data_IF_990853302665
#
_entry.id   IF_990853302665
#
_cell.length_a   1.000
_cell.length_b   1.000
_cell.length_c   1.000
_cell.angle_alpha   90.00
_cell.angle_beta   90.00
_cell.angle_gamma   90.00
#
_symmetry.space_group_name_H-M   'P 1'
#
loop_
_entity.id
_entity.type
_entity.pdbx_description
1 polymer ?
#
# COMPACT_ATOMS: atom_id res chain seq x y z
N UNK A 1 -59.39 26.05 -27.62
CA UNK A 1 -57.83 26.54 -26.45
C UNK A 1 -57.74 25.38 -24.70
N UNK A 2 -56.99 24.70 -25.73
CA UNK A 2 -56.81 23.58 -25.06
C UNK A 2 -55.28 22.76 -24.65
N UNK A 3 -54.22 22.83 -26.08
CA UNK A 3 -53.47 22.17 -25.79
C UNK A 3 -52.16 22.80 -25.41
N UNK A 4 -52.36 23.92 -25.07
CA UNK A 4 -50.98 24.93 -24.72
C UNK A 4 -50.68 24.53 -22.57
N UNK A 5 -52.27 24.70 -22.33
CA UNK A 5 -52.04 24.53 -20.96
C UNK A 5 -51.50 23.04 -20.48
N UNK A 6 -52.15 21.99 -21.48
CA UNK A 6 -51.61 20.74 -21.38
C UNK A 6 -50.37 20.03 -21.86
N UNK A 7 -49.88 20.49 -22.34
CA UNK A 7 -47.94 20.71 -22.12
C UNK A 7 -47.73 21.47 -21.67
N UNK A 8 -47.93 22.67 -21.13
CA UNK A 8 -47.05 23.33 -20.02
C UNK A 8 -47.62 22.46 -18.79
N UNK A 9 -48.59 21.98 -18.37
CA UNK A 9 -48.95 20.36 -17.28
C UNK A 9 -47.54 19.37 -17.02
N UNK A 10 -47.24 19.04 -18.76
CA UNK A 10 -46.32 17.90 -18.83
C UNK A 10 -44.88 18.33 -18.72
N UNK A 11 -44.52 19.85 -18.95
CA UNK A 11 -43.63 19.92 -18.89
C UNK A 11 -42.99 20.27 -17.81
N UNK A 12 -43.66 20.75 -16.50
CA UNK A 12 -44.16 21.08 -15.30
C UNK A 12 -43.80 19.72 -14.59
N UNK A 13 -44.68 18.97 -14.83
CA UNK A 13 -44.72 17.70 -14.04
C UNK A 13 -43.47 16.47 -14.66
N UNK A 14 -42.91 16.66 -15.78
CA UNK A 14 -41.23 16.33 -16.17
C UNK A 14 -40.24 17.08 -14.93
N UNK A 15 -40.31 18.54 -14.76
CA UNK A 15 -39.45 19.12 -14.29
C UNK A 15 -39.52 18.41 -12.40
N UNK A 16 -41.02 18.22 -12.21
CA UNK A 16 -41.40 17.73 -10.95
C UNK A 16 -40.98 16.15 -10.49
N UNK A 17 -40.51 15.76 -11.53
CA UNK A 17 -39.77 13.92 -11.40
C UNK A 17 -38.68 14.25 -10.64
N UNK A 18 -38.84 13.08 -9.81
CA UNK A 18 -37.83 13.58 -8.90
C UNK A 18 -36.27 13.36 -9.55
N UNK A 19 -35.58 14.09 -9.97
CA UNK A 19 -34.02 13.91 -10.17
C UNK A 19 -33.05 12.99 -9.66
N UNK A 20 -33.11 12.04 -10.25
CA UNK A 20 -32.20 10.45 -9.50
C UNK A 20 -31.76 10.76 -7.84
N UNK A 21 -32.72 10.20 -7.12
CA UNK A 21 -32.71 10.25 -5.95
C UNK A 21 -31.05 9.27 -5.78
N UNK A 22 -30.10 10.04 -5.51
CA UNK A 22 -29.03 8.62 -5.50
C UNK A 22 -29.41 8.25 -4.82
N UNK A 23 -29.21 6.57 -4.28
CA UNK A 23 -29.76 5.77 -3.69
C UNK A 23 -28.56 5.89 -2.21
N UNK A 24 -29.15 6.46 -1.28
CA UNK A 24 -28.19 7.07 0.28
C UNK A 24 -28.30 5.27 1.03
N UNK A 25 -27.40 4.69 1.23
CA UNK A 25 -27.43 3.93 2.16
C UNK A 25 -26.51 4.29 3.40
N UNK A 26 -25.27 5.26 2.98
CA UNK A 26 -24.24 5.65 3.97
C UNK A 26 -24.70 7.30 4.09
N UNK A 27 -24.57 7.66 5.55
CA UNK A 27 -24.78 8.45 5.61
C UNK A 27 -24.65 9.37 7.07
N UNK A 28 -23.48 9.61 7.39
CA UNK A 28 -23.09 10.18 9.17
C UNK A 28 -23.79 11.44 8.80
N UNK A 29 -24.46 11.57 9.94
CA UNK A 29 -24.96 12.90 10.34
C UNK A 29 -24.01 13.97 10.94
N UNK A 30 -23.86 15.03 10.50
CA UNK A 30 -23.35 16.26 11.37
C UNK A 30 -23.55 16.57 12.11
N UNK A 31 -22.71 16.57 13.20
CA UNK A 31 -22.56 16.87 14.71
C UNK A 31 -22.92 15.12 15.67
N UNK A 32 -22.51 14.27 14.62
CA UNK A 32 -22.22 12.69 15.20
C UNK A 32 -21.20 12.15 14.98
N UNK A 33 -20.22 11.79 16.18
CA UNK A 33 -19.31 10.83 16.46
C UNK A 33 -19.97 9.31 16.22
N UNK A 34 -19.43 8.54 15.50
CA UNK A 34 -20.19 7.06 15.32
C UNK A 34 -18.79 6.25 15.44
N UNK A 35 -19.04 5.54 16.72
CA UNK A 35 -18.13 4.74 17.78
C UNK A 35 -17.99 3.31 17.11
N UNK A 36 -17.18 2.46 16.29
CA UNK A 36 -16.98 1.05 16.41
C UNK A 36 -15.87 0.57 16.88
N UNK A 37 -16.27 -1.05 17.16
CA UNK A 37 -14.81 -1.29 17.64
C UNK A 37 -14.91 -2.48 16.01
N UNK A 38 -13.05 -2.41 16.12
CA UNK A 38 -12.49 -4.04 15.10
C UNK A 38 -11.83 -4.82 16.08
N UNK A 39 -12.42 -6.02 15.63
CA UNK A 39 -11.80 -7.31 16.39
C UNK A 39 -11.25 -8.08 15.08
N UNK A 40 -10.24 -8.39 14.80
CA UNK A 40 -9.70 -9.26 13.37
C UNK A 40 -8.90 -10.43 13.84
N UNK A 41 -8.91 -11.34 13.74
CA UNK A 41 -8.06 -12.44 13.74
C UNK A 41 -7.48 -13.02 12.20
N UNK A 42 -5.90 -13.26 12.37
CA UNK A 42 -5.60 -13.59 11.25
C UNK A 42 -4.69 -14.92 11.85
N UNK A 43 -4.22 -15.65 10.83
CA UNK A 43 -3.59 -17.20 10.51
C UNK A 43 -3.14 -17.10 9.73
N UNK A 44 -1.38 -17.88 10.01
CA UNK A 44 -0.80 -18.26 8.92
C UNK A 44 -0.77 -19.86 8.89
N UNK A 45 -0.69 -20.47 7.90
CA UNK A 45 -1.00 -21.87 7.83
C UNK A 45 0.49 -22.45 8.01
N UNK A 46 0.40 -23.03 9.24
CA UNK A 46 2.10 -23.60 10.01
C UNK A 46 2.19 -23.01 10.75
N UNK A 47 1.65 -21.72 11.05
CA UNK A 47 2.10 -21.04 12.39
C UNK A 47 1.17 -20.57 12.69
N UNK A 48 1.37 -21.74 14.47
CA UNK A 48 0.37 -22.33 15.80
C UNK A 48 -0.38 -21.09 16.17
N UNK A 49 -0.10 -19.98 16.07
CA UNK A 49 0.05 -18.60 17.12
C UNK A 49 -1.22 -17.46 16.21
N UNK A 50 -2.01 -17.22 16.22
CA UNK A 50 -2.43 -16.25 15.57
C UNK A 50 -2.67 -14.85 15.72
N UNK A 51 -2.38 -14.09 14.91
CA UNK A 51 -2.31 -12.26 15.32
C UNK A 51 -3.52 -12.29 14.93
N UNK A 52 -4.16 -11.35 16.76
CA UNK A 52 -4.71 -10.64 17.00
C UNK A 52 -4.95 -9.03 16.68
N UNK A 53 -5.95 -8.23 16.63
CA UNK A 53 -5.91 -6.78 16.23
C UNK A 53 -7.04 -6.66 16.60
N UNK A 54 -7.29 -5.17 18.24
CA UNK A 54 -8.63 -5.02 18.90
C UNK A 54 -8.27 -3.79 18.36
N UNK A 55 -9.33 -2.86 17.72
CA UNK A 55 -9.37 -1.10 17.99
C UNK A 55 -10.89 -0.45 17.81
N UNK A 56 -10.44 0.43 18.64
CA UNK A 56 -11.63 1.42 18.67
C UNK A 56 -11.56 2.65 17.70
N UNK A 57 -12.52 2.74 16.68
CA UNK A 57 -12.37 3.55 16.15
C UNK A 57 -13.93 4.69 16.08
N UNK A 58 -13.62 5.89 15.32
CA UNK A 58 -14.58 6.80 14.88
C UNK A 58 -15.04 7.38 13.84
N UNK A 59 -15.65 7.60 13.63
CA UNK A 59 -16.27 8.23 12.18
C UNK A 59 -17.00 9.78 12.34
N UNK A 60 -16.60 10.73 11.73
CA UNK A 60 -17.45 11.78 12.20
C UNK A 60 -17.62 12.77 11.28
N UNK A 61 -18.67 13.02 10.85
CA UNK A 61 -19.14 14.25 9.15
C UNK A 61 -18.61 15.43 9.30
N UNK A 62 -17.58 15.74 8.55
CA UNK A 62 -17.09 17.16 8.08
C UNK A 62 -17.67 17.91 6.95
N UNK A 63 -17.90 17.97 6.02
CA UNK A 63 -18.70 18.72 4.81
C UNK A 63 -19.36 17.22 3.85
N UNK A 64 -20.39 17.89 3.25
CA UNK A 64 -21.05 17.48 2.13
C UNK A 64 -20.61 17.61 0.88
N UNK A 65 -20.10 16.75 -0.05
CA UNK A 65 -19.43 17.02 -1.71
C UNK A 65 -20.70 16.79 -2.47
N UNK A 66 -20.19 16.90 -3.65
CA UNK A 66 -21.04 16.99 -5.01
C UNK A 66 -21.39 15.23 -5.24
N UNK A 67 -20.66 14.29 -4.87
CA UNK A 67 -20.37 12.49 -4.94
C UNK A 67 -20.92 12.42 -3.77
N UNK A 68 -20.92 12.82 -2.34
CA UNK A 68 -21.06 11.67 -1.06
C UNK A 68 -20.56 13.11 0.32
N UNK A 69 -19.78 12.90 0.95
CA UNK A 69 -19.31 13.15 2.33
C UNK A 69 -18.22 12.69 2.51
N UNK A 70 -17.45 13.95 2.92
CA UNK A 70 -16.17 13.75 3.62
C UNK A 70 -16.39 13.10 4.93
N UNK A 71 -15.71 12.35 5.46
CA UNK A 71 -15.67 11.87 6.96
C UNK A 71 -14.41 12.19 7.59
N UNK A 72 -14.27 12.59 8.45
CA UNK A 72 -12.82 11.87 9.79
C UNK A 72 -12.91 10.78 10.66
N UNK A 73 -12.04 10.13 9.98
CA UNK A 73 -11.77 8.89 10.98
C UNK A 73 -10.68 9.46 12.12
N UNK A 74 -11.44 8.63 13.18
CA UNK A 74 -10.40 9.11 14.82
C UNK A 74 -9.90 7.81 15.24
N UNK A 75 -8.87 6.80 15.29
CA UNK A 75 -8.10 5.77 16.49
C UNK A 75 -7.93 6.10 17.54
N UNK A 76 -8.90 5.87 18.36
CA UNK A 76 -8.92 5.77 19.89
C UNK A 76 -7.65 5.31 20.75
N UNK A 77 -7.56 3.81 20.19
CA UNK A 77 -6.99 2.75 20.90
C UNK A 77 -6.89 1.22 19.53
N UNK A 78 -5.76 1.07 19.60
CA UNK A 78 -5.12 -0.32 18.66
C UNK A 78 -4.60 -1.33 19.46
N UNK A 79 -4.24 -2.34 19.53
CA UNK A 79 -3.70 -3.38 20.82
C UNK A 79 -3.67 -4.54 19.09
N UNK A 80 -2.61 -4.78 19.55
CA UNK A 80 -2.25 -6.35 18.70
C UNK A 80 -1.48 -7.72 19.83
N UNK A 81 -1.93 -9.01 19.51
CA UNK A 81 -1.78 -9.95 20.34
C UNK A 81 -1.43 -10.50 19.13
N UNK A 82 -0.01 -11.33 19.86
CA UNK A 82 0.70 -12.82 19.29
C UNK A 82 1.21 -13.42 20.02
N UNK A 83 0.32 -14.93 20.14
CA UNK A 83 0.83 -15.74 21.39
C UNK A 83 0.17 -14.94 22.81
N UNK A 84 1.37 -15.05 23.51
CA UNK A 84 1.37 -14.34 24.67
C UNK A 84 1.66 -12.80 24.70
N UNK A 85 2.33 -12.80 23.77
CA UNK A 85 2.89 -11.17 23.77
C UNK A 85 1.79 -10.18 23.28
N UNK A 86 1.61 -9.32 23.59
CA UNK A 86 0.84 -8.01 23.64
C UNK A 86 1.37 -6.71 23.67
N UNK A 87 1.17 -6.13 22.23
CA UNK A 87 1.65 -4.71 22.25
C UNK A 87 0.63 -3.89 21.98
N UNK A 88 0.45 -2.19 22.90
CA UNK A 88 -0.52 -1.92 22.17
C UNK A 88 0.31 -0.55 21.04
N UNK A 89 -0.01 -1.21 20.14
CA UNK A 89 0.60 -0.35 18.16
C UNK A 89 0.27 1.37 18.92
N UNK A 90 -0.85 2.00 19.76
CA UNK A 90 -0.95 3.87 19.78
C UNK A 90 0.29 3.85 20.32
N UNK A 91 1.19 3.40 21.16
CA UNK A 91 2.36 3.52 22.03
C UNK A 91 3.97 3.37 21.47
N UNK A 92 3.54 2.63 19.49
CA UNK A 92 4.70 2.97 18.92
C UNK A 92 4.21 3.49 17.60
N UNK A 93 3.01 3.82 17.27
CA UNK A 93 2.32 4.64 16.24
C UNK A 93 1.86 5.70 16.58
N UNK A 94 2.22 6.97 16.24
CA UNK A 94 1.15 8.03 16.39
C UNK A 94 0.26 8.20 15.42
N UNK A 95 -1.21 7.47 15.58
CA UNK A 95 -2.22 7.71 15.15
C UNK A 95 -3.47 9.29 15.51
N UNK A 96 -2.87 9.98 16.11
CA UNK A 96 -3.71 11.13 16.59
C UNK A 96 -3.35 12.24 15.12
N UNK A 97 -2.49 12.22 14.24
CA UNK A 97 -2.93 12.97 12.93
C UNK A 97 -4.16 12.83 12.25
N UNK A 98 -4.21 13.74 11.78
CA UNK A 98 -5.83 14.04 11.00
C UNK A 98 -5.40 12.95 9.90
N UNK A 99 -6.56 12.11 9.48
CA UNK A 99 -6.77 11.47 8.14
C UNK A 99 -8.87 11.42 7.94
N UNK A 100 -9.14 12.16 6.76
CA UNK A 100 -10.42 12.30 6.18
C UNK A 100 -10.07 11.58 5.07
N UNK A 101 -11.36 10.93 4.69
CA UNK A 101 -12.05 10.51 3.56
C UNK A 101 -13.66 10.48 2.99
N UNK A 102 -13.67 10.71 1.39
CA UNK A 102 -14.34 10.57 0.90
C UNK A 102 -15.04 9.49 -0.13
N UNK A 103 -16.84 9.30 1.22
CA UNK A 103 -17.51 8.53 1.04
C UNK A 103 -18.64 8.67 0.68
N UNK A 104 -19.04 8.26 -0.91
CA UNK A 104 -20.71 8.25 -1.46
C UNK A 104 -21.52 7.76 -0.17
N UNK A 105 -22.85 7.89 -0.81
CA UNK A 105 -24.21 7.56 -0.19
C UNK A 105 -24.32 6.04 -0.69
N UNK A 106 -23.66 5.29 -1.76
CA UNK A 106 -23.47 3.95 -1.91
C UNK A 106 -22.21 3.02 -1.24
N UNK A 107 -21.23 3.98 -0.33
CA UNK A 107 -19.89 3.42 0.13
C UNK A 107 -18.79 3.04 -0.62
N UNK A 108 -18.66 3.85 -1.97
CA UNK A 108 -17.70 4.32 -2.47
C UNK A 108 -16.48 5.00 -2.06
N UNK A 109 -15.63 4.70 -1.98
CA UNK A 109 -14.43 5.77 -0.75
C UNK A 109 -13.19 6.15 -2.58
N UNK A 110 -13.50 7.22 -2.61
CA UNK A 110 -12.81 7.61 -3.56
C UNK A 110 -11.43 8.78 -3.46
N UNK A 111 -11.51 9.49 -2.65
CA UNK A 111 -10.54 10.34 -1.72
C UNK A 111 -10.14 9.84 -0.41
N UNK A 112 -8.46 10.51 -0.20
CA UNK A 112 -8.45 10.18 1.49
C UNK A 112 -7.41 11.51 1.22
N UNK A 113 -6.90 12.16 2.46
CA UNK A 113 -6.86 13.33 2.86
C UNK A 113 -5.47 13.21 4.46
N UNK A 114 -4.46 13.50 4.13
CA UNK A 114 -3.65 13.53 6.00
C UNK A 114 -2.59 14.44 5.24
N UNK A 115 -1.76 14.79 6.65
CA UNK A 115 -0.71 15.71 6.60
C UNK A 115 0.46 15.09 5.80
N UNK A 116 1.25 15.66 5.25
CA UNK A 116 2.40 15.32 4.65
C UNK A 116 3.61 14.54 5.29
N UNK A 117 3.70 14.78 6.96
CA UNK A 117 4.59 14.50 7.53
C UNK A 117 4.08 13.07 8.50
N UNK A 118 2.98 12.40 8.10
CA UNK A 118 2.75 11.25 8.33
C UNK A 118 3.05 9.67 8.11
N UNK A 119 3.26 9.28 9.05
CA UNK A 119 4.28 8.01 8.55
C UNK A 119 3.37 6.80 7.81
N UNK A 120 3.84 6.48 6.49
CA UNK A 120 3.01 5.98 5.48
C UNK A 120 2.36 4.08 6.18
N UNK A 121 2.98 3.53 7.13
CA UNK A 121 2.30 2.67 7.58
C UNK A 121 1.53 2.80 8.32
N UNK A 122 1.08 4.00 8.92
CA UNK A 122 -0.05 4.77 9.53
C UNK A 122 -1.29 5.14 9.07
N UNK A 123 -1.20 5.35 7.84
CA UNK A 123 -1.32 5.86 6.67
C UNK A 123 -2.67 4.63 6.06
N UNK A 124 -1.46 3.58 5.78
CA UNK A 124 -1.98 2.64 5.24
C UNK A 124 -2.73 1.55 5.70
N UNK A 125 -2.65 1.61 7.43
CA UNK A 125 -3.77 0.80 8.42
C UNK A 125 -4.81 1.73 8.32
N UNK A 126 -5.06 2.91 7.99
CA UNK A 126 -5.98 4.21 8.34
C UNK A 126 -6.43 3.69 7.40
N UNK A 127 -6.42 3.32 5.93
CA UNK A 127 -7.23 3.21 4.45
C UNK A 127 -7.76 1.74 4.88
N UNK A 128 -6.63 0.93 5.32
CA UNK A 128 -7.61 -0.49 6.25
C UNK A 128 -8.43 -0.67 6.65
N UNK A 129 -8.65 0.81 7.87
CA UNK A 129 -9.70 0.82 8.54
C UNK A 129 -11.05 1.38 8.16
N UNK A 130 -10.70 2.12 7.31
CA UNK A 130 -11.88 2.79 6.50
C UNK A 130 -12.64 2.10 5.04
N UNK A 131 -11.81 0.56 5.01
CA UNK A 131 -12.40 0.07 3.96
C UNK A 131 -12.82 -0.98 4.05
N UNK A 132 -13.36 -0.95 6.06
CA UNK A 132 -14.44 -1.83 6.36
C UNK A 132 -15.98 -0.79 6.01
N UNK A 133 -15.54 0.06 5.66
CA UNK A 133 -17.40 1.08 4.65
C UNK A 133 -17.50 0.76 3.23
N UNK A 134 -16.14 0.37 2.93
CA UNK A 134 -16.27 0.74 0.92
C UNK A 134 -17.29 -0.74 0.59
N UNK A 135 -17.60 -0.13 -0.20
CA UNK A 135 -19.00 -0.72 -0.99
C UNK A 135 -19.71 0.03 -2.75
N UNK A 136 -20.11 -0.85 -3.16
CA UNK A 136 -20.96 -0.65 -4.33
C UNK A 136 -21.84 -0.76 -3.78
N UNK A 137 -23.22 -0.37 -3.32
CA UNK A 137 -24.61 -0.63 -2.94
C UNK A 137 -25.70 0.13 -3.92
N UNK A 138 -26.37 -0.71 -4.22
CA UNK A 138 -27.69 -0.66 -5.21
C UNK A 138 -28.72 -1.05 -4.40
N UNK A 139 -29.54 -0.34 -4.47
CA UNK A 139 -31.23 -0.67 -4.24
C UNK A 139 -31.60 -1.80 -5.17
N UNK A 140 -33.10 -2.69 -4.90
CA UNK A 140 -33.45 -3.44 -5.83
C UNK A 140 -33.95 -2.32 -7.28
N UNK A 141 -34.48 -1.75 -6.75
CA UNK A 141 -35.30 -1.00 -7.89
C UNK A 141 -34.20 -0.31 -9.12
N UNK A 142 -32.67 -0.38 -8.68
CA UNK A 142 -32.02 -0.03 -9.62
C UNK A 142 -31.74 -1.20 -10.47
N UNK A 143 -31.11 -2.81 -9.98
CA UNK A 143 -30.83 -3.69 -10.55
C UNK A 143 -31.33 -4.28 -10.13
N UNK A 144 -31.90 -4.82 -9.60
CA UNK A 144 -32.99 -5.83 -10.02
C UNK A 144 -34.49 -6.21 -9.87
N UNK A 145 -35.22 -7.26 -9.80
CA UNK A 145 -36.33 -7.27 -10.31
C UNK A 145 -37.41 -6.50 -9.60
N UNK A 146 -38.78 -5.90 -10.10
CA UNK A 146 -39.71 -5.40 -9.22
C UNK A 146 -40.45 -6.27 -8.70
N UNK A 147 -40.56 -6.32 -6.98
CA UNK A 147 -41.02 -7.05 -6.04
C UNK A 147 -40.72 -7.97 -5.70
N UNK A 148 -39.49 -8.17 -6.44
CA UNK A 148 -38.31 -9.18 -5.37
C UNK A 148 -38.14 -8.82 -4.19
N UNK A 149 -37.61 -9.36 -2.98
CA UNK A 149 -37.23 -8.42 -1.73
C UNK A 149 -35.62 -9.25 -1.57
N UNK A 150 -34.96 -9.93 -2.62
CA UNK A 150 -33.92 -10.35 -2.50
C UNK A 150 -33.16 -10.02 -4.40
N UNK A 151 -31.86 -9.18 -4.17
CA UNK A 151 -31.42 -9.00 -5.64
C UNK A 151 -29.93 -9.28 -5.26
N UNK A 152 -29.33 -9.66 -7.04
CA UNK A 152 -27.75 -9.85 -7.18
C UNK A 152 -27.67 -8.90 -8.16
N UNK A 153 -26.17 -8.45 -8.01
CA UNK A 153 -25.55 -7.57 -9.18
C UNK A 153 -23.87 -7.65 -9.34
N UNK A 154 -23.54 -7.55 -10.42
CA UNK A 154 -21.87 -7.29 -10.18
C UNK A 154 -21.18 -6.47 -10.81
N UNK A 155 -20.33 -5.45 -10.48
CA UNK A 155 -19.57 -4.39 -10.35
C UNK A 155 -18.49 -4.38 -10.24
N UNK A 156 -18.06 -3.29 -11.07
CA UNK A 156 -16.24 -2.97 -10.48
C UNK A 156 -16.34 -2.23 -9.32
N UNK A 157 -15.64 -2.04 -8.75
CA UNK A 157 -14.72 -1.31 -7.73
C UNK A 157 -13.90 -1.06 -7.77
N UNK A 158 -12.97 -0.20 -6.73
CA UNK A 158 -12.06 0.50 -6.40
C UNK A 158 -12.01 0.18 -4.93
N UNK A 159 -10.84 -0.75 -4.71
CA UNK A 159 -10.30 -1.00 -2.74
C UNK A 159 -9.10 -0.24 -2.63
N UNK A 160 -9.09 -0.65 -2.00
CA UNK A 160 -7.17 -0.38 -0.86
C UNK A 160 -6.71 -1.05 -1.65
N UNK A 161 -6.87 -2.70 -2.15
CA UNK A 161 -5.78 -3.55 -3.18
C UNK A 161 -5.84 -3.59 -4.07
N UNK A 162 -6.70 -2.33 -5.06
CA UNK A 162 -6.75 -2.19 -6.61
C UNK A 162 -8.10 -2.22 -7.30
N UNK A 163 -8.18 -2.72 -8.19
CA UNK A 163 -9.20 -2.52 -8.85
C UNK A 163 -10.01 -4.02 -8.98
N UNK A 164 -11.03 -4.61 -8.87
CA UNK A 164 -11.94 -5.80 -8.88
C UNK A 164 -12.98 -5.71 -9.50
N UNK A 165 -13.62 -6.95 -9.65
CA UNK A 165 -15.21 -7.49 -9.99
C UNK A 165 -15.60 -7.59 -8.68
N UNK A 166 -16.85 -7.63 -8.25
CA UNK A 166 -17.46 -8.53 -7.48
C UNK A 166 -18.80 -8.63 -7.71
N UNK A 167 -19.52 -9.71 -7.30
CA UNK A 167 -20.89 -10.25 -6.84
C UNK A 167 -21.20 -9.76 -5.60
N UNK A 168 -22.62 -8.87 -5.38
CA UNK A 168 -23.11 -8.62 -4.75
C UNK A 168 -24.31 -9.28 -4.12
N UNK A 169 -24.97 -9.64 -3.24
CA UNK A 169 -26.20 -10.26 -3.05
C UNK A 169 -27.12 -9.45 -2.09
N UNK A 170 -28.15 -9.06 -1.90
CA UNK A 170 -28.81 -8.31 -0.79
C UNK A 170 -29.90 -9.51 -0.52
N UNK A 171 -30.32 -9.09 1.06
CA UNK A 171 -31.88 -9.75 1.19
C UNK A 171 -31.77 -8.84 2.69
N UNK A 172 -33.20 -9.04 3.04
CA UNK A 172 -33.74 -8.96 4.42
C UNK A 172 -33.34 -9.23 5.83
N UNK A 173 -32.73 -8.95 6.32
CA UNK A 173 -32.05 -9.54 7.92
C UNK A 173 -32.80 -8.66 9.15
N UNK A 174 -33.40 -10.08 9.93
CA UNK A 174 -33.90 -9.68 11.19
C UNK A 174 -34.55 -8.29 11.45
N UNK A 175 -34.09 -7.63 11.66
CA UNK A 175 -34.52 -5.47 11.36
C UNK A 175 -34.37 -4.65 10.12
N UNK A 176 -33.69 -5.32 9.23
CA UNK A 176 -33.60 -4.58 8.01
C UNK A 176 -32.60 -5.12 6.68
N UNK A 177 -31.50 -4.86 6.85
CA UNK A 177 -30.96 -5.30 5.43
C UNK A 177 -29.29 -6.17 5.24
N UNK A 178 -28.88 -6.90 4.90
CA UNK A 178 -27.86 -7.81 4.62
C UNK A 178 -27.30 -7.32 3.18
N UNK A 179 -26.30 -7.33 2.85
CA UNK A 179 -25.55 -7.18 1.69
C UNK A 179 -24.30 -8.24 2.05
N UNK A 180 -23.75 -8.84 0.38
CA UNK A 180 -23.08 -9.74 0.82
C UNK A 180 -22.21 -9.85 -0.47
N UNK A 181 -21.00 -9.23 -0.43
CA UNK A 181 -20.24 -8.96 -1.48
C UNK A 181 -18.78 -10.00 -1.30
N UNK A 182 -18.77 -11.17 -2.49
CA UNK A 182 -18.02 -11.53 -2.79
C UNK A 182 -17.22 -11.58 -4.42
N UNK A 183 -15.57 -11.12 -3.70
CA UNK A 183 -14.56 -10.61 -4.55
C UNK A 183 -13.84 -12.03 -4.96
N UNK A 184 -13.75 -12.62 -6.07
CA UNK A 184 -13.04 -13.52 -6.34
C UNK A 184 -11.82 -12.83 -7.30
N UNK A 185 -10.85 -13.59 -6.52
CA UNK A 185 -9.30 -12.97 -7.14
C UNK A 185 -8.99 -12.23 -6.10
N UNK A 186 -7.33 -12.03 -6.09
CA UNK A 186 -6.90 -10.85 -5.76
C UNK A 186 -6.64 -9.88 -6.51
N UNK A 187 -6.02 -8.78 -6.89
CA UNK A 187 -5.92 -7.82 -7.66
C UNK A 187 -4.21 -7.86 -7.43
N UNK A 188 -3.91 -8.75 -6.83
CA UNK A 188 -1.98 -8.98 -6.88
C UNK A 188 -1.62 -9.66 -8.29
N UNK A 189 -0.78 -9.18 -9.15
CA UNK A 189 -0.37 -10.23 -10.05
C UNK A 189 0.33 -11.36 -9.96
N UNK A 190 0.03 -12.14 -10.23
CA UNK A 190 0.47 -13.41 -10.23
C UNK A 190 -0.69 -14.26 -9.52
N UNK A 191 -1.05 -14.12 -8.70
CA UNK A 191 -1.84 -15.49 -8.17
C UNK A 191 -3.26 -15.62 -8.88
N UNK A 192 -3.26 -17.16 -8.96
CA UNK A 192 -4.93 -17.38 -9.69
C UNK A 192 -6.42 -16.94 -8.91
N UNK A 193 -7.18 -16.58 -9.62
CA UNK A 193 -8.32 -15.99 -9.10
C UNK A 193 -9.25 -17.27 -8.10
N UNK A 194 -8.38 -18.43 -7.89
CA UNK A 194 -9.03 -19.34 -7.12
C UNK A 194 -8.26 -19.33 -5.69
N UNK A 195 -7.11 -19.22 -5.97
CA UNK A 195 -5.97 -18.87 -4.77
C UNK A 195 -6.55 -17.26 -3.94
N UNK A 196 -7.17 -16.85 -4.07
CA UNK A 196 -8.06 -15.53 -2.86
C UNK A 196 -9.52 -15.44 -3.29
N UNK A 197 -9.94 -15.29 -1.91
CA UNK A 197 -11.19 -15.04 -2.24
C UNK A 197 -11.25 -14.26 -0.45
N UNK A 198 -12.33 -13.31 -0.86
CA UNK A 198 -12.90 -12.19 0.09
C UNK A 198 -14.40 -12.70 0.28
N UNK A 199 -14.72 -12.41 1.32
CA UNK A 199 -16.56 -12.54 1.69
C UNK A 199 -16.78 -11.43 2.36
N UNK A 200 -17.64 -10.73 2.25
CA UNK A 200 -17.61 -9.70 3.04
C UNK A 200 -19.42 -9.36 3.38
N UNK A 201 -19.46 -9.31 4.72
CA UNK A 201 -21.45 -8.99 4.98
C UNK A 201 -21.43 -8.25 5.53
N UNK A 202 -22.53 -6.69 5.08
CA UNK A 202 -22.87 -5.60 5.84
C UNK A 202 -24.10 -5.25 6.07
N UNK A 203 -24.38 -5.74 7.12
CA UNK A 203 -25.76 -5.65 7.92
C UNK A 203 -26.39 -4.28 8.39
N UNK A 204 -27.27 -3.33 7.72
CA UNK A 204 -28.18 -2.13 8.52
C UNK A 204 -29.77 -2.57 8.99
N UNK A 205 -29.88 -2.11 9.88
CA UNK A 205 -30.48 -1.72 10.61
C UNK A 205 -31.85 -0.88 9.57
N UNK A 206 -33.25 -1.33 10.24
CA UNK A 206 -34.40 -0.15 8.98
C UNK A 206 -33.93 0.74 9.33
N UNK A 207 -34.16 1.69 10.27
CA UNK A 207 -33.96 3.11 10.32
C UNK A 207 -32.31 3.52 10.68
N UNK A 208 -31.62 2.68 10.39
CA UNK A 208 -29.88 2.88 10.36
C UNK A 208 -29.33 3.43 8.86
N UNK A 209 -29.05 4.61 8.67
CA UNK A 209 -28.19 5.43 7.64
C UNK A 209 -26.67 5.39 7.70
N UNK A 210 -26.18 4.07 8.51
CA UNK A 210 -25.01 3.05 8.79
C UNK A 210 -24.78 1.76 8.93
N UNK A 211 -24.06 0.95 8.50
CA UNK A 211 -23.54 -0.43 8.93
C UNK A 211 -23.44 -0.51 10.69
N UNK A 212 -24.64 -1.43 10.88
CA UNK A 212 -24.12 -1.37 12.49
C UNK A 212 -23.38 -2.49 12.92
N UNK A 213 -22.89 -3.50 11.53
CA UNK A 213 -22.04 -4.68 11.72
C UNK A 213 -21.34 -4.77 10.20
N UNK A 214 -20.39 -5.20 9.94
CA UNK A 214 -19.78 -5.89 8.93
C UNK A 214 -18.78 -6.81 9.78
N UNK A 215 -18.73 -8.28 8.33
CA UNK A 215 -17.68 -9.48 9.05
C UNK A 215 -16.97 -9.42 7.43
N UNK A 216 -15.58 -9.46 7.97
CA UNK A 216 -15.11 -9.52 6.60
C UNK A 216 -14.36 -11.30 6.68
N UNK A 217 -14.24 -12.13 5.86
CA UNK A 217 -13.46 -13.73 5.85
C UNK A 217 -12.42 -13.27 4.62
N UNK A 218 -11.45 -13.56 4.66
CA UNK A 218 -10.22 -13.38 3.19
C UNK A 218 -9.32 -14.49 3.83
N UNK A 219 -8.96 -15.26 2.60
CA UNK A 219 -8.36 -16.24 2.08
C UNK A 219 -6.99 -15.70 1.24
N UNK A 220 -6.19 -16.10 1.38
CA UNK A 220 -5.05 -15.83 -0.01
C UNK A 220 -4.29 -17.32 0.38
N UNK A 221 -3.80 -17.96 -0.55
CA UNK A 221 -2.88 -18.96 -0.92
C UNK A 221 -1.95 -18.46 -1.63
N UNK A 222 -0.73 -18.76 -1.64
CA UNK A 222 0.58 -18.08 -2.15
C UNK A 222 0.40 -19.22 -3.58
N UNK A 223 1.02 -18.45 -4.67
CA UNK A 223 1.26 -19.53 -6.25
C UNK A 223 2.24 -20.64 -5.55
N UNK A 224 1.65 -21.48 -5.86
CA UNK A 224 2.57 -22.64 -6.18
C UNK A 224 3.39 -23.36 -6.94
N UNK A 225 3.00 -22.22 -8.38
CA UNK A 225 3.89 -22.36 -9.37
C UNK A 225 4.85 -21.46 -9.62
N UNK A 226 6.06 -21.56 -9.40
CA UNK A 226 7.53 -20.86 -10.12
C UNK A 226 7.02 -19.69 -11.23
N UNK A 227 6.88 -18.59 -11.42
CA UNK A 227 7.07 -17.68 -12.09
C UNK A 227 7.91 -18.09 -13.63
N UNK A 228 7.52 -18.02 -15.00
CA UNK A 228 8.14 -18.43 -16.09
C UNK A 228 10.06 -17.12 -15.68
N UNK A 229 11.19 -18.38 -15.42
CA UNK A 229 12.32 -17.21 -15.34
C UNK A 229 12.67 -17.08 -13.73
N UNK A 230 11.90 -17.53 -12.81
CA UNK A 230 12.21 -17.83 -11.41
C UNK A 230 13.10 -19.11 -11.17
N UNK A 231 14.31 -18.31 -10.92
CA UNK A 231 15.22 -19.55 -10.52
C UNK A 231 15.07 -20.16 -8.93
N UNK A 232 14.44 -21.25 -8.32
CA UNK A 232 13.91 -21.64 -7.55
C UNK A 232 15.49 -22.19 -6.93
N UNK A 233 16.60 -22.17 -7.37
CA UNK A 233 17.95 -22.26 -7.01
C UNK A 233 19.27 -21.10 -7.07
N UNK A 234 18.58 -19.64 -7.22
CA UNK A 234 19.58 -18.56 -7.40
C UNK A 234 19.74 -18.36 -6.11
N UNK A 235 20.87 -18.40 -5.05
CA UNK A 235 21.79 -17.99 -4.25
C UNK A 235 22.10 -19.10 -3.66
N UNK A 236 21.89 -20.16 -4.07
CA UNK A 236 22.16 -21.61 -3.27
C UNK A 236 23.54 -22.39 -3.93
N UNK A 237 24.12 -22.57 -2.55
CA UNK A 237 25.81 -23.08 -3.09
C UNK A 237 25.79 -24.84 -3.66
N UNK A 238 25.92 -24.24 -5.23
CA UNK A 238 25.49 -25.31 -6.00
C UNK A 238 25.54 -26.88 -5.05
N UNK A 239 25.36 -27.70 -5.54
CA UNK A 239 25.36 -29.05 -5.99
C UNK A 239 23.92 -29.77 -6.74
N UNK A 240 24.12 -30.55 -7.69
CA UNK A 240 23.21 -31.00 -8.34
C UNK A 240 22.03 -31.46 -7.64
N UNK A 241 20.86 -30.47 -8.29
CA UNK A 241 19.35 -30.87 -8.04
C UNK A 241 18.99 -31.91 -8.44
N UNK A 242 18.20 -32.42 -8.19
CA UNK A 242 17.39 -33.82 -8.53
C UNK A 242 16.83 -33.42 -9.06
N UNK A 243 15.27 -31.93 -8.90
CA UNK A 243 14.32 -32.09 -10.15
C UNK A 243 14.95 -30.37 -10.23
N UNK A 244 14.15 -31.18 -12.24
CA UNK A 244 14.52 -30.12 -13.14
C UNK A 244 13.86 -28.27 -12.41
N UNK A 245 14.21 -27.37 -12.91
CA UNK A 245 13.81 -25.70 -12.07
C UNK A 245 12.25 -25.50 -12.22
N UNK A 246 11.50 -26.29 -13.44
CA UNK A 246 10.28 -26.26 -13.65
C UNK A 246 9.02 -27.22 -12.73
N UNK A 247 10.10 -28.24 -12.18
CA UNK A 247 9.22 -29.42 -11.47
C UNK A 247 9.25 -28.85 -9.65
N UNK A 248 9.67 -28.06 -9.63
CA UNK A 248 9.63 -27.53 -7.85
C UNK A 248 8.72 -27.32 -7.56
N UNK A 249 7.36 -27.76 -6.85
CA UNK A 249 5.98 -27.30 -6.41
C UNK A 249 6.82 -26.04 -5.29
N UNK A 250 6.57 -25.30 -5.66
CA UNK A 250 6.88 -24.00 -4.16
C UNK A 250 6.07 -24.69 -2.76
N UNK A 251 6.19 -24.40 -1.60
CA UNK A 251 5.59 -24.93 -0.37
C UNK A 251 4.40 -23.72 -0.37
N UNK A 252 3.23 -24.55 -0.06
CA UNK A 252 1.48 -23.78 -0.13
C UNK A 252 2.33 -22.92 1.69
N UNK A 253 1.73 -22.09 1.53
CA UNK A 253 1.55 -21.04 2.42
C UNK A 253 0.14 -20.31 2.24
N UNK A 254 -0.55 -19.71 3.38
CA UNK A 254 -2.11 -19.48 2.65
C UNK A 254 -2.35 -18.51 4.37
N UNK A 255 -2.79 -17.60 4.36
CA UNK A 255 -3.66 -16.89 5.05
C UNK A 255 -4.55 -16.48 5.26
N UNK A 256 -5.21 -17.00 5.99
CA UNK A 256 -6.76 -16.33 6.38
C UNK A 256 -6.88 -15.29 7.58
N UNK A 257 -7.76 -14.48 7.06
CA UNK A 257 -8.49 -13.59 8.09
C UNK A 257 -9.60 -13.22 8.50
N UNK A 258 -10.25 -13.09 9.66
CA UNK A 258 -11.28 -12.90 10.14
C UNK A 258 -11.56 -11.36 10.65
N UNK A 259 -12.66 -10.65 10.36
CA UNK A 259 -12.47 -9.10 10.91
C UNK A 259 -13.70 -9.55 11.41
N UNK A 260 -14.65 -8.11 12.38
CA UNK A 260 -15.90 -7.84 12.49
C UNK A 260 -15.61 -6.53 12.97
N UNK A 261 -16.54 -5.65 12.45
CA UNK A 261 -16.59 -4.20 12.62
C UNK A 261 -17.55 -3.89 12.83
N UNK A 262 -17.87 -3.77 14.17
CA UNK A 262 -19.57 -3.45 14.86
C UNK A 262 -19.72 -2.01 14.90
N UNK A 263 -20.54 -1.58 14.90
CA UNK A 263 -21.38 0.14 15.99
C UNK A 263 -21.57 -0.14 17.36
N UNK A 264 -20.74 0.50 18.15
CA UNK A 264 -20.77 0.15 19.82
C UNK A 264 -21.61 1.48 20.02
N UNK A 265 -21.42 3.05 19.72
CA UNK A 265 -22.27 3.59 20.35
C UNK A 265 -22.26 5.60 19.27
N UNK A 266 -22.96 5.99 19.60
CA UNK A 266 -23.14 7.46 18.57
C UNK A 266 -22.84 8.28 20.08
N UNK A 267 -22.24 9.28 19.63
CA UNK A 267 -21.99 10.39 20.37
C UNK A 267 -22.27 11.99 19.87
N UNK A 268 -22.45 12.98 20.51
CA UNK A 268 -22.98 14.26 19.75
C UNK A 268 -21.51 15.11 20.59
N UNK A 269 -21.17 16.00 18.66
CA UNK A 269 -19.59 16.55 18.55
C UNK A 269 -20.12 17.52 18.46
N UNK A 270 -19.06 18.69 18.60
CA UNK A 270 -18.76 19.44 17.39
C UNK A 270 -18.14 19.62 16.22
N UNK A 271 -18.86 20.63 15.27
CA UNK A 271 -18.07 20.49 14.00
C UNK A 271 -16.65 20.26 14.05
N UNK A 272 -15.91 19.84 12.71
CA UNK A 272 -14.54 19.72 13.10
C UNK A 272 -14.17 20.64 11.76
N UNK A 273 -13.32 21.21 11.62
CA UNK A 273 -12.50 21.92 11.08
C UNK A 273 -11.27 21.11 10.19
N UNK A 274 -11.12 20.59 9.05
CA UNK A 274 -9.55 20.45 8.49
C UNK A 274 -8.46 21.85 8.75
N UNK A 275 -7.33 20.86 8.78
CA UNK A 275 -6.20 21.25 8.89
C UNK A 275 -5.55 22.06 7.47
N UNK A 276 -5.29 23.08 7.21
CA UNK A 276 -4.93 23.56 6.10
C UNK A 276 -3.94 23.36 5.19
N UNK A 277 -3.24 22.19 5.45
CA UNK A 277 -2.15 21.11 4.46
C UNK A 277 -2.40 20.26 4.47
N UNK A 278 -2.93 19.66 3.76
CA UNK A 278 -3.36 18.04 3.60
C UNK A 278 -3.13 18.13 2.10
N UNK A 279 -2.48 16.86 1.87
CA UNK A 279 -1.62 15.76 0.59
C UNK A 279 -3.22 14.93 0.27
N UNK A 280 -3.75 15.44 -0.83
CA UNK A 280 -4.81 14.30 -1.78
C UNK A 280 -3.87 12.78 -1.48
N UNK A 281 -4.82 12.08 -2.02
CA UNK A 281 -4.10 10.85 -2.28
C UNK A 281 -5.95 9.24 -2.54
N UNK A 282 -4.86 8.56 -2.87
CA UNK A 282 -6.20 7.07 -3.05
C UNK A 282 -6.62 6.85 -1.98
N UNK A 283 -7.56 5.86 -2.05
CA UNK A 283 -7.41 4.57 -1.13
C UNK A 283 -6.41 3.82 -0.69
N UNK A 284 -6.23 3.22 -2.15
CA UNK A 284 -5.13 2.76 -2.31
C UNK A 284 -3.75 2.34 -1.31
N UNK A 285 -3.74 1.18 -1.02
CA UNK A 285 -2.49 0.74 0.43
C UNK A 285 -1.29 0.97 -0.74
N UNK A 286 -0.22 2.36 -0.15
CA UNK A 286 0.80 2.46 -0.84
C UNK A 286 1.74 1.80 -0.66
N UNK A 287 2.03 0.71 -1.59
CA UNK A 287 3.59 0.30 -1.58
C UNK A 287 4.66 1.01 -1.47
N UNK A 288 5.01 1.77 -0.43
CA UNK A 288 5.97 2.21 0.03
C UNK A 288 6.88 0.96 0.54
N UNK A 289 8.29 1.25 -0.27
CA UNK A 289 9.32 -0.02 -0.18
C UNK A 289 9.96 0.29 1.11
N UNK A 290 9.60 0.11 2.32
CA UNK A 290 9.85 0.93 3.94
C UNK A 290 10.52 -0.17 3.99
N UNK A 291 12.02 0.43 4.10
CA UNK A 291 12.87 -0.95 5.05
C UNK A 291 12.73 -1.51 6.54
N UNK A 292 12.05 -2.04 6.56
CA UNK A 292 12.66 -3.57 7.43
C UNK A 292 13.95 -3.90 7.72
N UNK A 293 14.65 -3.14 8.84
CA UNK A 293 15.73 -3.55 8.98
C UNK A 293 15.76 -5.31 9.08
N UNK A 294 15.79 -6.59 8.70
CA UNK A 294 15.93 -7.82 8.93
C UNK A 294 16.77 -7.95 9.61
N UNK A 295 16.46 -8.33 10.81
CA UNK A 295 17.06 -8.57 12.42
C UNK A 295 17.39 -8.17 12.97
N UNK A 296 18.41 -8.50 14.39
CA UNK A 296 18.71 -7.48 15.04
C UNK A 296 19.81 -6.36 14.55
N UNK A 297 19.60 -4.81 14.87
CA UNK A 297 20.32 -4.30 14.19
C UNK A 297 22.15 -4.14 14.52
N UNK A 298 22.43 -3.93 13.51
CA UNK A 298 24.15 -4.10 13.80
C UNK A 298 24.22 -2.93 14.54
N UNK A 299 25.34 -3.12 15.46
CA UNK A 299 26.13 -1.45 15.89
C UNK A 299 26.86 -0.91 14.54
N UNK A 300 27.05 0.23 14.35
CA UNK A 300 27.30 1.24 13.35
C UNK A 300 28.75 0.68 13.15
N UNK A 301 30.01 0.82 13.99
CA UNK A 301 31.38 0.23 14.15
C UNK A 301 31.57 -0.73 13.51
N UNK A 302 30.68 -1.99 14.05
CA UNK A 302 30.82 -2.98 13.58
C UNK A 302 30.44 -3.43 12.57
N UNK A 303 29.25 -3.19 11.61
CA UNK A 303 29.04 -2.61 10.60
C UNK A 303 30.35 -2.02 9.72
N UNK A 304 30.37 -0.88 10.02
CA UNK A 304 31.16 -0.34 8.73
C UNK A 304 32.88 -1.03 8.83
N UNK A 305 33.52 -1.53 9.91
CA UNK A 305 34.75 -2.27 9.38
C UNK A 305 33.98 -3.82 8.56
N UNK A 306 32.83 -4.48 8.76
CA UNK A 306 32.32 -5.43 7.43
C UNK A 306 32.11 -4.88 6.48
N UNK A 307 31.48 -3.49 5.99
CA UNK A 307 30.98 -2.93 4.79
C UNK A 307 32.57 -2.79 3.98
N UNK A 308 33.79 -2.31 5.05
CA UNK A 308 34.98 -1.95 4.12
C UNK A 308 35.50 -2.95 4.04
N UNK A 309 35.59 -4.53 4.44
CA UNK A 309 36.04 -5.74 4.08
C UNK A 309 35.40 -6.07 2.98
N UNK A 310 34.35 -6.21 3.04
CA UNK A 310 33.74 -6.86 1.42
C UNK A 310 33.61 -5.39 0.52
N UNK A 311 33.85 -4.60 0.26
CA UNK A 311 34.02 -3.27 -0.92
C UNK A 311 35.62 -3.56 -1.15
N UNK A 312 36.74 -4.30 -0.13
CA UNK A 312 37.84 -4.28 -0.10
C UNK A 312 37.99 -5.53 -1.22
N UNK A 313 37.32 -6.56 -0.92
CA UNK A 313 37.64 -7.51 -1.67
C UNK A 313 36.61 -7.68 -3.07
N UNK A 314 35.66 -6.74 -2.78
CA UNK A 314 34.82 -6.61 -4.52
C UNK A 314 36.19 -5.87 -5.38
N UNK A 315 36.88 -4.77 -4.51
CA UNK A 315 37.72 -4.28 -5.92
C UNK A 315 38.90 -4.96 -5.93
N UNK A 316 39.74 -6.21 -5.07
CA UNK A 316 40.45 -6.63 -5.52
C UNK A 316 40.30 -7.79 -6.64
N UNK A 317 39.16 -8.45 -6.58
CA UNK A 317 38.18 -9.19 -7.72
C UNK A 317 38.45 -8.65 -8.71
N UNK A 318 38.03 -7.31 -8.95
CA UNK A 318 37.80 -6.39 -10.19
C UNK A 318 39.72 -6.30 -10.40
N UNK A 319 40.22 -5.76 -10.04
CA UNK A 319 41.43 -5.49 -10.01
C UNK A 319 42.46 -6.70 -10.59
N UNK A 320 41.96 -8.37 -9.97
CA UNK A 320 43.08 -9.23 -10.22
C UNK A 320 41.89 -9.99 -11.85
N UNK A 321 41.18 -9.45 -12.58
CA UNK A 321 40.52 -10.13 -13.23
C UNK A 321 39.60 -11.10 -13.37
N UNK A 322 39.71 -11.49 -11.85
CA UNK A 322 39.24 -12.96 -11.26
C UNK A 322 38.14 -13.12 -11.45
N UNK A 323 37.07 -13.64 -12.69
CA UNK A 323 36.33 -13.55 -13.27
C UNK A 323 34.60 -14.76 -13.11
N UNK A 324 35.49 -16.05 -12.34
CA UNK A 324 34.42 -16.75 -11.61
C UNK A 324 33.28 -15.80 -10.81
N UNK A 325 31.95 -16.40 -11.55
CA UNK A 325 30.79 -15.78 -10.65
C UNK A 325 30.91 -16.28 -9.12
N UNK A 326 31.61 -17.34 -8.65
CA UNK A 326 31.68 -17.50 -7.53
C UNK A 326 32.37 -17.01 -6.37
N UNK A 327 33.13 -16.24 -7.05
CA UNK A 327 34.10 -15.41 -6.47
C UNK A 327 33.52 -14.25 -5.74
N UNK A 328 32.94 -13.63 -6.35
CA UNK A 328 32.13 -12.14 -6.08
C UNK A 328 30.76 -12.63 -5.12
N UNK A 329 30.45 -13.31 -5.17
CA UNK A 329 28.87 -13.58 -4.87
C UNK A 329 29.13 -13.70 -3.30
N UNK A 330 30.36 -14.42 -2.65
CA UNK A 330 30.15 -13.83 -1.12
C UNK A 330 30.17 -12.69 -0.63
N UNK A 331 31.37 -11.57 -1.22
CA UNK A 331 31.75 -10.38 -0.60
C UNK A 331 30.53 -9.51 -0.90
N UNK A 332 29.70 -9.66 -1.87
CA UNK A 332 28.57 -8.94 -2.27
C UNK A 332 27.30 -8.92 -1.83
N UNK A 333 27.03 -10.52 -1.65
CA UNK A 333 25.94 -11.20 -0.39
C UNK A 333 25.73 -10.17 0.91
N UNK A 334 27.68 -10.62 1.59
CA UNK A 334 28.13 -10.04 3.15
C UNK A 334 27.43 -8.06 2.86
N UNK A 335 28.03 -7.84 1.80
CA UNK A 335 28.04 -6.39 1.86
C UNK A 335 26.26 -5.65 1.85
N UNK A 336 25.67 -6.08 0.68
CA UNK A 336 23.78 -6.16 0.95
C UNK A 336 23.69 -6.63 2.43
N UNK A 337 24.14 -7.86 2.76
CA UNK A 337 23.05 -8.15 4.53
C UNK A 337 23.60 -7.29 4.77
N UNK A 338 24.79 -7.10 5.18
CA UNK A 338 24.98 -5.46 6.27
C UNK A 338 24.36 -4.82 6.26
N UNK A 339 24.10 -4.04 4.91
CA UNK A 339 23.41 -2.55 4.36
C UNK A 339 21.95 -2.94 4.96
N UNK A 340 21.45 -4.31 4.80
CA UNK A 340 20.29 -4.03 5.17
C UNK A 340 19.60 -4.44 6.56
N UNK A 341 20.95 -4.18 7.22
CA UNK A 341 20.41 -4.07 8.63
C UNK A 341 20.67 -2.86 9.51
N UNK A 342 20.87 -2.11 8.88
CA UNK A 342 21.41 -0.61 9.38
C UNK A 342 20.17 0.72 9.04
N UNK A 343 19.88 1.46 10.27
CA UNK A 343 19.02 1.97 10.38
C UNK A 343 19.09 3.01 9.00
N UNK A 344 18.28 3.64 8.97
CA UNK A 344 18.78 4.97 7.66
C UNK A 344 19.40 5.91 7.66
N UNK A 345 19.41 6.52 9.29
CA UNK A 345 20.17 6.82 9.47
C UNK A 345 21.90 6.58 10.43
N UNK A 346 22.00 4.97 10.16
CA UNK A 346 23.58 4.70 10.08
C UNK A 346 24.06 4.45 8.62
N UNK A 347 22.80 3.99 7.71
CA UNK A 347 22.97 3.53 6.13
C UNK A 347 23.38 5.44 5.62
N UNK A 348 22.94 6.50 5.87
CA UNK A 348 23.62 7.82 5.45
C UNK A 348 24.72 7.77 5.64
N UNK A 349 25.13 7.69 7.04
CA UNK A 349 26.38 7.66 7.90
C UNK A 349 27.44 7.11 6.83
N UNK A 350 27.27 5.92 6.34
CA UNK A 350 28.09 4.67 5.86
C UNK A 350 28.23 5.73 4.55
N UNK A 351 26.94 6.07 4.03
CA UNK A 351 27.44 6.22 2.15
C UNK A 351 28.18 8.13 2.58
N UNK A 352 27.61 8.87 3.01
CA UNK A 352 28.69 10.12 3.16
C UNK A 352 29.61 9.92 3.06
N UNK A 353 30.20 8.62 4.42
CA UNK A 353 31.80 7.99 4.83
C UNK A 353 32.60 8.02 3.52
N UNK A 354 31.99 7.22 2.35
CA UNK A 354 32.34 6.92 1.39
C UNK A 354 32.70 8.02 0.21
N UNK A 355 31.64 8.98 0.14
CA UNK A 355 31.47 9.84 -0.53
C UNK A 355 32.19 10.96 -0.59
N UNK A 356 32.26 11.51 1.02
CA UNK A 356 33.22 12.69 1.33
C UNK A 356 34.61 12.18 0.93
N UNK A 357 35.18 11.55 0.57
CA UNK A 357 36.29 10.66 0.61
C UNK A 357 37.38 11.29 -1.02
N UNK A 358 38.37 11.34 -0.67
CA UNK A 358 39.19 11.60 -1.70
C UNK A 358 38.89 11.29 -3.09
N UNK A 359 38.75 11.61 -4.58
CA UNK A 359 38.71 10.70 -5.81
C UNK A 359 39.42 10.63 -6.51
N UNK A 360 39.74 9.10 -5.28
CA UNK A 360 41.22 8.39 -5.80
C UNK A 360 40.24 7.31 -6.64
N UNK A 361 41.37 6.76 -8.01
CA UNK A 361 40.39 5.78 -8.71
C UNK A 361 40.40 4.59 -8.10
N UNK A 362 41.06 4.15 -6.93
CA UNK A 362 40.48 2.91 -5.58
C UNK A 362 39.32 3.30 -5.03
N UNK A 363 38.97 4.72 -4.47
CA UNK A 363 37.48 4.54 -3.56
C UNK A 363 36.80 5.49 -4.37
N UNK A 364 36.90 5.22 -6.01
CA UNK A 364 35.97 5.60 -7.37
C UNK A 364 35.10 4.17 -7.24
N UNK A 365 35.84 3.03 -7.01
CA UNK A 365 35.45 1.51 -6.88
C UNK A 365 34.50 1.22 -6.30
N UNK A 366 35.27 1.55 -4.82
CA UNK A 366 34.78 1.60 -3.38
C UNK A 366 33.07 1.95 -3.63
N UNK A 367 33.32 3.54 -4.13
CA UNK A 367 31.67 4.19 -3.89
C UNK A 367 30.86 3.16 -5.12
N UNK A 368 31.32 3.05 -6.25
CA UNK A 368 30.43 1.86 -7.33
C UNK A 368 29.91 0.68 -6.67
N UNK A 369 30.60 0.07 -5.86
CA UNK A 369 29.96 -1.07 -5.00
C UNK A 369 28.94 -1.12 -4.06
N UNK A 370 29.58 0.00 -3.31
CA UNK A 370 28.63 0.56 -2.10
C UNK A 370 27.28 0.56 -2.70
N UNK A 371 27.44 1.63 -4.19
CA UNK A 371 26.25 2.22 -4.76
C UNK A 371 25.07 1.43 -5.20
N UNK A 372 26.04 0.11 -6.02
CA UNK A 372 25.71 -1.53 -6.44
C UNK A 372 24.53 -1.80 -4.89
N UNK A 373 25.32 -1.83 -4.02
CA UNK A 373 24.72 -2.64 -3.00
C UNK A 373 23.24 -1.85 -2.37
N UNK A 374 23.66 -0.56 -2.16
CA UNK A 374 22.37 0.27 -2.02
C UNK A 374 21.39 0.11 -3.06
N UNK A 375 21.55 0.43 -4.18
CA UNK A 375 20.21 0.21 -5.09
C UNK A 375 19.63 -1.25 -4.60
N UNK A 376 20.08 -2.14 -4.95
CA UNK A 376 19.67 -3.58 -4.64
C UNK A 376 18.97 -3.47 -3.48
N UNK A 377 19.26 -2.74 -2.60
CA UNK A 377 17.87 -2.43 -1.31
C UNK A 377 16.77 -2.08 -1.96
N UNK A 378 17.04 -0.87 -3.16
CA UNK A 378 15.07 -0.99 -3.55
C UNK A 378 14.54 -0.61 -2.87
N UNK A 379 14.46 0.39 -2.02
CA UNK A 379 13.56 1.15 -0.52
C UNK A 379 13.81 2.87 -1.10
N UNK A 380 12.91 3.31 -0.37
CA UNK A 380 12.58 4.67 -0.63
C UNK A 380 13.57 5.54 -0.44
N UNK A 381 14.09 5.12 0.63
CA UNK A 381 15.31 5.94 1.32
C UNK A 381 16.50 5.57 0.64
N UNK A 382 16.85 4.46 -0.28
CA UNK A 382 18.11 4.40 -0.98
C UNK A 382 17.94 4.73 -2.46
N UNK A 383 16.41 5.03 -2.83
CA UNK A 383 15.86 5.72 -3.85
C UNK A 383 17.06 7.51 -3.68
N UNK A 384 16.16 7.69 -2.89
CA UNK A 384 16.61 9.06 -2.10
C UNK A 384 18.28 9.53 -2.35
N UNK A 385 18.83 8.83 -1.66
CA UNK A 385 20.28 8.59 -1.52
C UNK A 385 21.23 8.10 -2.74
N UNK A 386 20.58 7.52 -3.67
CA UNK A 386 20.84 7.19 -5.16
C UNK A 386 20.84 8.70 -5.73
N UNK A 387 19.76 10.01 -5.59
CA UNK A 387 19.22 10.85 -6.48
C UNK A 387 20.20 11.41 -6.08
N UNK A 388 20.41 12.08 -4.84
CA UNK A 388 21.31 13.26 -4.08
C UNK A 388 23.09 12.69 -4.22
N UNK A 389 23.22 11.51 -3.95
CA UNK A 389 24.70 11.35 -3.84
C UNK A 389 25.32 10.96 -5.82
N UNK A 390 24.45 10.24 -6.82
CA UNK A 390 24.74 9.79 -8.16
C UNK A 390 24.14 10.96 -8.80
N UNK A 391 22.63 11.18 -9.22
CA UNK A 391 22.57 12.27 -10.07
C UNK A 391 22.32 13.49 -9.90
N UNK A 392 21.93 14.12 -8.68
CA UNK A 392 22.24 15.30 -8.23
C UNK A 392 23.22 15.77 -7.39
N UNK A 393 24.20 14.85 -7.50
CA UNK A 393 25.64 15.62 -6.77
C UNK A 393 26.46 16.22 -7.54
N UNK A 394 26.79 17.19 -7.04
CA UNK A 394 27.94 18.28 -7.54
C UNK A 394 29.01 17.64 -7.95
N UNK A 395 29.18 16.47 -7.94
CA UNK A 395 30.02 15.84 -8.69
C UNK A 395 29.87 14.78 -9.52
N UNK A 396 28.97 14.45 -10.44
CA UNK A 396 28.50 13.41 -11.00
C UNK A 396 29.41 12.69 -11.55
N UNK A 397 29.52 10.76 -11.48
CA UNK A 397 30.54 10.05 -11.60
C UNK A 397 30.06 9.50 -12.63
N UNK A 398 30.04 9.44 -14.09
CA UNK A 398 29.84 9.07 -15.32
C UNK A 398 29.78 7.13 -14.84
N UNK A 399 31.28 6.95 -14.26
CA UNK A 399 31.00 5.23 -14.14
C UNK A 399 29.60 4.45 -12.95
N UNK A 400 29.09 5.86 -11.98
CA UNK A 400 28.56 4.99 -11.09
C UNK A 400 27.20 5.38 -11.39
N UNK A 401 26.81 6.49 -12.24
CA UNK A 401 25.29 6.85 -12.88
C UNK A 401 25.43 5.06 -14.02
N UNK A 402 26.15 5.06 -15.29
CA UNK A 402 25.60 4.18 -15.82
C UNK A 402 25.65 2.63 -15.27
N UNK A 403 26.20 2.43 -13.99
CA UNK A 403 25.90 1.47 -13.72
C UNK A 403 24.58 1.43 -12.51
N UNK A 404 24.15 2.36 -12.01
CA UNK A 404 22.62 2.94 -11.27
C UNK A 404 21.49 2.63 -12.49
N UNK A 405 21.79 2.81 -13.57
CA UNK A 405 20.91 3.16 -14.54
C UNK A 405 20.51 1.55 -15.59
N UNK A 406 21.57 0.87 -15.04
CA UNK A 406 21.45 -0.28 -15.52
C UNK A 406 20.66 -1.56 -14.68
N UNK A 407 20.79 -1.08 -13.27
CA UNK A 407 19.95 -1.61 -11.88
C UNK A 407 18.50 -1.46 -12.60
N UNK A 408 17.85 -0.40 -12.89
CA UNK A 408 16.97 0.01 -12.87
C UNK A 408 16.50 -0.74 -15.18
N UNK A 409 16.94 -0.79 -15.07
CA UNK A 409 17.17 -1.25 -16.67
C UNK A 409 16.45 -3.12 -16.73
N UNK A 410 16.78 -3.58 -15.57
CA UNK A 410 16.43 -5.16 -15.30
C UNK A 410 15.45 -5.38 -14.37
N UNK A 411 14.94 -4.34 -13.86
CA UNK A 411 13.95 -4.56 -12.93
C UNK A 411 12.04 -4.75 -13.41
N UNK A 412 11.58 -5.49 -12.95
CA UNK A 412 10.46 -5.24 -13.02
C UNK A 412 9.59 -4.33 -11.68
N UNK A 413 9.53 -3.78 -11.39
CA UNK A 413 9.49 -2.53 -10.28
C UNK A 413 9.93 -1.52 -11.33
N UNK A 414 8.89 -0.24 -11.09
CA UNK A 414 9.00 1.14 -11.66
C UNK A 414 10.20 1.73 -11.31
N UNK A 415 10.73 2.37 -12.01
CA UNK A 415 11.81 3.66 -11.03
C UNK A 415 11.18 4.38 -10.39
N UNK A 416 11.34 5.08 -9.40
CA UNK A 416 10.76 6.25 -8.76
C UNK A 416 10.46 7.50 -9.61
N UNK A 417 9.81 7.75 -9.51
CA UNK A 417 8.85 8.89 -10.38
C UNK A 417 9.81 10.08 -10.08
N UNK A 418 10.67 10.36 -8.93
CA UNK A 418 11.74 11.56 -9.24
C UNK A 418 12.66 11.50 -9.94
N UNK A 419 13.02 10.02 -10.00
CA UNK A 419 14.37 9.33 -10.91
C UNK A 419 13.79 9.96 -12.39
N UNK A 420 12.53 9.26 -12.92
CA UNK A 420 11.66 9.66 -14.11
C UNK A 420 11.80 11.14 -14.53
N UNK A 421 11.29 11.93 -13.72
CA UNK A 421 10.95 13.49 -13.82
C UNK A 421 12.62 13.81 -14.16
N UNK A 422 13.28 13.76 -13.31
CA UNK A 422 15.03 14.02 -13.49
C UNK A 422 15.62 13.74 -14.83
N UNK A 423 15.37 12.04 -14.82
CA UNK A 423 15.52 11.57 -16.65
C UNK A 423 14.83 12.64 -18.22
N UNK A 424 13.65 12.47 -17.45
CA UNK A 424 12.74 13.55 -18.84
C UNK A 424 13.32 15.33 -18.98
N UNK A 425 13.41 15.79 -17.82
CA UNK A 425 13.78 17.27 -17.37
C UNK A 425 15.41 17.17 -18.40
N UNK A 426 16.17 16.62 -17.40
CA UNK A 426 17.86 16.24 -18.22
C UNK A 426 18.08 16.08 -19.89
N UNK A 427 16.89 15.00 -20.33
CA UNK A 427 17.24 14.81 -21.74
C UNK A 427 16.18 15.87 -22.64
N UNK A 428 15.15 15.72 -22.35
CA UNK A 428 14.61 16.89 -23.29
C UNK A 428 14.08 18.27 -22.79
N UNK A 429 14.29 18.40 -21.22
CA UNK A 429 14.41 20.23 -21.17
C UNK A 429 15.75 20.95 -20.63
N UNK A 430 17.00 20.55 -21.10
CA UNK A 430 18.11 20.94 -20.61
C UNK A 430 18.12 22.37 -20.38
N UNK A 431 17.83 23.37 -20.98
CA UNK A 431 17.29 24.54 -21.36
C UNK A 431 16.84 25.18 -19.92
N UNK A 432 16.17 24.34 -18.86
CA UNK A 432 15.61 24.77 -17.35
C UNK A 432 16.67 24.29 -16.65
N UNK A 433 17.59 23.48 -16.66
CA UNK A 433 18.19 22.75 -15.96
C UNK A 433 19.92 23.36 -15.74
N UNK A 434 19.80 24.45 -16.90
CA UNK A 434 21.35 25.10 -17.16
C UNK A 434 22.28 25.71 -15.83
N UNK A 435 21.39 25.83 -15.00
CA UNK A 435 22.29 26.37 -13.26
C UNK A 435 23.69 25.21 -13.29
N UNK A 436 23.20 23.34 -13.34
CA UNK A 436 23.97 22.78 -13.16
C UNK A 436 23.97 21.60 -13.98
N UNK A 437 25.54 21.94 -14.68
CA UNK A 437 26.41 20.60 -15.33
C UNK A 437 25.52 19.78 -16.64
N UNK A 438 25.34 20.43 -17.96
CA UNK A 438 25.60 19.71 -19.58
C UNK A 438 27.13 18.95 -19.56
N UNK A 439 26.84 18.00 -19.43
CA UNK A 439 27.84 16.54 -19.99
C UNK A 439 27.44 16.57 -22.04
N UNK A 440 27.61 16.65 -22.58
CA UNK A 440 27.83 17.03 -23.53
C UNK A 440 28.15 15.13 -23.82
N UNK A 441 27.20 14.09 -24.55
CA UNK A 441 26.95 12.89 -24.48
C UNK A 441 27.82 12.51 -25.56
#
# INVERSE_FOLDING_TARGET
MGSFGEQMLVVLLLLFLPQDSSSVFLNFKKGVDYKYRIDTESTLAKVDTPFNVGAQVSFQHVEDTETGQVCLLTVHSMIWHHGTESAIATQHYDFSQWFSFEISGRGEITRVWYPPQEVIEVINIKKGIVSFLAAKLHHNHEVGRPNDDKWNYVTNETGHEGEHEALYSAEPHEDGLKFTKIRQGHPVMGLDPDDSRMHKEIYFKHDGDVPHRVLIKEKVTSARKSRPGFDVHEGTRGTHFVNEQEKVDLPEMSTNAESEFTLIGLRHTEPVTPPPELLEDTIHATQHRTWTPQGPQLNLTYAQDLIRQDVVCLRKLVIKRAHPKKDVLPCYTSLKNTLSKLSNEDLLTVVDSYFNQPNLATKRIDRAHLMDAVSDLHTDFTEDLIMDYVFLSDRPDKMIIERILVHYVGTDVLPPKRLVDFLESVSFYPEIYDGVWVLYF
#
